data_IF_625953693962
#
_entry.id   IF_625953693962
#
_cell.length_a   1.000
_cell.length_b   1.000
_cell.length_c   1.000
_cell.angle_alpha   90.00
_cell.angle_beta   90.00
_cell.angle_gamma   90.00
#
_symmetry.space_group_name_H-M   'P 1'
#
loop_
_entity.id
_entity.type
_entity.pdbx_description
1 polymer ?
#
# COMPACT_ATOMS: atom_id res chain seq x y z
N UNK A 1 5.78 10.60 -13.80
CA UNK A 1 4.32 9.89 -14.50
C UNK A 1 3.19 10.67 -14.05
N UNK A 2 2.20 10.56 -14.54
CA UNK A 2 0.76 11.19 -14.26
C UNK A 2 0.29 9.53 -14.08
N UNK A 3 -0.09 9.83 -12.43
CA UNK A 3 -1.00 8.68 -11.87
C UNK A 3 -2.68 8.52 -12.11
N UNK A 4 -2.75 7.39 -12.77
CA UNK A 4 -4.51 7.58 -13.31
C UNK A 4 -5.28 7.53 -11.73
N UNK A 5 -6.40 8.35 -12.21
CA UNK A 5 -7.27 8.88 -10.90
C UNK A 5 -8.02 7.67 -9.92
N UNK A 6 -8.26 6.61 -10.73
CA UNK A 6 -8.65 5.34 -10.77
C UNK A 6 -7.82 4.36 -9.40
N UNK A 7 -6.10 5.01 -10.56
CA UNK A 7 -4.83 4.07 -8.58
C UNK A 7 -4.77 5.52 -7.98
N UNK A 8 -5.04 6.33 -7.80
CA UNK A 8 -4.92 7.16 -6.60
C UNK A 8 -6.46 7.06 -5.92
N UNK A 9 -7.75 6.42 -6.19
CA UNK A 9 -8.70 6.11 -4.86
C UNK A 9 -8.27 4.73 -4.40
N UNK A 10 -7.47 4.01 -5.28
CA UNK A 10 -6.67 2.36 -4.43
C UNK A 10 -5.22 2.41 -3.56
N UNK A 11 -5.06 3.47 -3.76
CA UNK A 11 -3.94 4.55 -2.72
C UNK A 11 -4.48 4.88 -2.02
N UNK A 12 -5.68 5.84 -1.86
CA UNK A 12 -6.27 6.38 -0.25
C UNK A 12 -6.96 5.05 0.33
N UNK A 13 -7.86 4.33 -0.24
CA UNK A 13 -7.96 3.13 0.44
C UNK A 13 -6.88 2.22 1.51
N UNK A 14 -6.05 2.23 0.53
CA UNK A 14 -4.91 1.44 1.48
C UNK A 14 -3.98 2.58 2.69
N UNK A 15 -4.01 4.08 2.12
CA UNK A 15 -3.47 4.71 3.46
C UNK A 15 -4.71 4.57 4.26
N UNK A 16 -5.50 5.28 3.69
CA UNK A 16 -6.96 4.72 5.28
C UNK A 16 -6.73 3.70 5.88
N UNK A 17 -6.97 2.12 5.57
CA UNK A 17 -6.61 1.11 5.52
C UNK A 17 -5.47 0.77 6.61
N UNK A 18 -4.47 1.46 6.20
CA UNK A 18 -2.82 1.62 7.29
C UNK A 18 -2.71 2.67 8.12
N UNK A 19 -3.39 3.71 8.14
CA UNK A 19 -3.05 5.17 8.65
C UNK A 19 -4.20 5.66 9.17
N UNK A 20 -5.71 4.92 8.69
CA UNK A 20 -6.96 5.68 9.02
C UNK A 20 -7.14 7.36 8.30
N UNK A 21 -8.05 7.99 8.26
CA UNK A 21 -8.32 8.96 7.51
C UNK A 21 -7.64 10.37 7.41
N UNK A 22 -7.19 10.58 8.59
CA UNK A 22 -6.09 12.41 8.84
C UNK A 22 -5.03 11.90 7.92
N UNK A 23 -4.20 10.92 8.00
CA UNK A 23 -3.10 10.47 7.30
C UNK A 23 -3.16 10.38 6.00
N UNK A 24 -4.35 9.69 5.44
CA UNK A 24 -5.12 9.61 3.83
C UNK A 24 -4.91 10.82 2.87
N UNK A 25 -5.69 11.73 3.86
CA UNK A 25 -5.60 12.89 2.93
C UNK A 25 -4.66 14.15 3.03
N UNK A 26 -3.67 14.04 4.03
CA UNK A 26 -2.55 14.68 4.45
C UNK A 26 -1.35 14.55 3.08
N UNK A 27 -1.49 12.98 2.59
CA UNK A 27 -0.11 12.80 1.93
C UNK A 27 -0.77 12.66 0.48
N UNK A 28 0.56 13.45 -0.64
CA UNK A 28 0.08 14.02 -1.53
C UNK A 28 0.26 12.80 -2.26
N UNK A 29 0.08 12.25 -3.45
CA UNK A 29 -0.19 10.91 -4.29
C UNK A 29 0.53 11.45 -5.93
N UNK A 30 2.13 10.41 -4.95
CA UNK A 30 3.00 11.06 -6.27
C UNK A 30 3.76 9.73 -6.59
N UNK A 31 4.70 9.78 -7.51
CA UNK A 31 5.34 8.53 -7.94
C UNK A 31 6.29 8.13 -6.59
N UNK A 32 7.05 8.50 -6.35
CA UNK A 32 7.23 7.82 -4.81
C UNK A 32 6.50 7.59 -3.81
N UNK A 33 5.43 8.11 -3.48
CA UNK A 33 4.46 7.61 -2.44
C UNK A 33 3.98 6.25 -2.90
N UNK A 34 3.45 6.12 -4.67
CA UNK A 34 3.03 5.05 -4.66
C UNK A 34 4.12 3.95 -4.71
N UNK A 35 5.32 3.91 -4.71
CA UNK A 35 6.58 3.20 -4.82
C UNK A 35 6.66 2.86 -3.35
N UNK A 36 6.22 3.40 -2.36
CA UNK A 36 6.75 3.48 -0.84
C UNK A 36 5.11 2.36 -0.25
N UNK A 37 4.44 2.67 -1.08
CA UNK A 37 3.19 1.77 -0.83
C UNK A 37 2.99 0.25 -1.35
N UNK A 38 3.83 0.34 -2.50
CA UNK A 38 4.22 -1.16 -3.19
C UNK A 38 5.41 -1.73 -2.44
N UNK A 39 6.36 -0.95 -1.62
CA UNK A 39 6.86 -1.68 -1.10
C UNK A 39 6.37 -2.29 0.48
N UNK A 40 5.96 -1.22 1.15
CA UNK A 40 4.88 -1.63 2.15
C UNK A 40 4.01 -2.92 2.23
N UNK A 41 3.35 -2.86 0.70
CA UNK A 41 2.61 -4.20 0.40
C UNK A 41 3.25 -5.18 0.15
N UNK A 42 4.83 -5.26 -0.26
CA UNK A 42 5.70 -6.68 -0.34
C UNK A 42 6.24 -6.97 0.81
N UNK A 43 6.28 -5.83 2.26
CA UNK A 43 6.70 -6.53 3.52
C UNK A 43 5.74 -6.73 3.89
N UNK A 44 4.23 -6.47 4.03
CA UNK A 44 3.21 -7.04 4.06
C UNK A 44 2.87 -8.26 4.00
N UNK A 45 3.02 -8.59 3.04
CA UNK A 45 3.06 -10.08 2.40
C UNK A 45 3.78 -11.07 3.01
N UNK A 46 4.94 -10.70 3.44
CA UNK A 46 5.96 -11.54 4.21
C UNK A 46 5.46 -11.97 5.47
N UNK A 47 4.72 -11.22 6.01
CA UNK A 47 3.58 -11.16 6.88
C UNK A 47 2.67 -12.89 6.79
N UNK A 48 3.01 -13.84 7.41
CA UNK A 48 2.35 -15.31 6.97
C UNK A 48 0.97 -14.87 7.25
N UNK A 49 0.40 -13.91 7.95
CA UNK A 49 -0.95 -13.34 8.43
C UNK A 49 -1.73 -12.49 7.53
N UNK A 50 -1.23 -11.87 6.31
CA UNK A 50 -1.97 -11.76 4.89
C UNK A 50 -2.34 -12.13 4.09
N UNK A 51 -2.62 -13.81 4.45
CA UNK A 51 -2.65 -14.49 3.50
C UNK A 51 -4.11 -14.45 2.54
N UNK A 52 -5.28 -13.47 3.32
CA UNK A 52 -6.35 -14.06 2.83
C UNK A 52 -7.06 -12.36 2.00
N UNK A 53 -5.90 -11.64 2.38
CA UNK A 53 -6.28 -10.59 1.95
C UNK A 53 -5.61 -9.84 0.54
N UNK A 54 -4.56 -10.36 0.37
CA UNK A 54 -3.75 -9.58 -0.56
C UNK A 54 -2.50 -11.10 -1.52
N UNK A 55 -2.84 -10.86 -2.82
CA UNK A 55 -1.99 -12.21 -3.78
C UNK A 55 -0.66 -11.58 -3.83
N UNK A 56 0.16 -12.96 -2.96
CA UNK A 56 1.35 -12.80 -3.30
C UNK A 56 2.12 -12.32 -4.38
N UNK A 57 3.17 -11.27 -4.50
CA UNK A 57 3.92 -10.93 -5.50
C UNK A 57 4.32 -11.57 -6.33
N UNK A 58 4.64 -12.23 -7.80
CA UNK A 58 5.11 -12.26 -8.10
C UNK A 58 6.05 -11.56 -8.70
N UNK A 59 7.22 -11.34 -8.07
CA UNK A 59 8.58 -10.78 -8.62
C UNK A 59 9.72 -11.70 -8.50
N UNK A 60 10.65 -11.10 -9.86
CA UNK A 60 11.86 -12.16 -8.89
C UNK A 60 12.77 -11.61 -7.80
N UNK A 61 13.15 -11.99 -7.12
CA UNK A 61 13.89 -11.56 -5.73
C UNK A 61 15.16 -10.71 -6.54
N UNK A 62 15.35 -9.44 -6.00
CA UNK A 62 15.98 -8.58 -6.48
C UNK A 62 15.94 -7.67 -7.48
N UNK A 63 14.95 -7.68 -7.67
CA UNK A 63 14.95 -6.35 -9.21
C UNK A 63 13.84 -5.41 -8.17
N UNK A 64 14.16 -3.88 -7.67
CA UNK A 64 13.35 -2.88 -6.93
C UNK A 64 12.23 -2.81 -7.69
N UNK A 65 11.21 -3.22 -7.53
CA UNK A 65 9.95 -2.83 -8.61
C UNK A 65 9.55 -1.65 -8.66
N UNK A 66 10.06 -1.20 -9.73
CA UNK A 66 9.57 0.34 -9.85
C UNK A 66 8.05 0.61 -9.94
N UNK A 67 7.66 2.13 -10.01
CA UNK A 67 6.48 2.78 -9.81
C UNK A 67 4.91 1.91 -10.49
N UNK A 68 5.35 0.72 -11.41
CA UNK A 68 4.67 0.17 -12.54
C UNK A 68 4.47 -1.03 -11.79
N UNK A 69 4.92 -1.42 -11.15
CA UNK A 69 4.96 -2.72 -10.20
C UNK A 69 4.46 -2.68 -8.91
N UNK A 70 4.92 -1.47 -8.78
CA UNK A 70 3.64 -0.86 -6.88
C UNK A 70 2.10 -0.65 -7.41
N UNK A 71 2.26 -0.02 -8.60
CA UNK A 71 0.48 0.09 -9.27
C UNK A 71 -0.36 -1.29 -9.57
N UNK A 72 0.70 -2.25 -9.58
CA UNK A 72 0.03 -3.41 -9.80
C UNK A 72 -0.61 -4.01 -8.78
N UNK A 73 0.43 -4.02 -7.54
CA UNK A 73 -0.01 -4.38 -6.21
C UNK A 73 -1.19 -3.56 -5.34
N UNK A 74 -0.81 -2.13 -5.80
CA UNK A 74 -1.77 -1.43 -5.05
C UNK A 74 -3.07 -1.78 -5.69
N UNK A 75 -3.34 -1.63 -7.19
CA UNK A 75 -4.72 -2.33 -7.90
C UNK A 75 -5.63 -3.36 -7.21
N UNK A 76 -4.52 -4.31 -6.91
CA UNK A 76 -5.28 -5.98 -6.70
C UNK A 76 -5.56 -5.68 -5.20
N UNK A 77 -4.69 -4.79 -4.47
CA UNK A 77 -5.07 -4.81 -2.99
C UNK A 77 -6.39 -3.68 -2.64
N UNK A 78 -6.06 -2.72 -3.62
CA UNK A 78 -7.23 -1.30 -3.13
C UNK A 78 -8.43 -2.04 -3.69
N UNK A 79 -8.45 -2.97 -4.95
CA UNK A 79 -10.28 -3.48 -5.04
C UNK A 79 -10.74 -4.45 -4.15
N UNK A 80 -10.03 -5.18 -3.63
CA UNK A 80 -10.36 -6.24 -2.60
C UNK A 80 -10.57 -5.30 -1.69
N UNK A 81 -9.58 -4.33 -0.53
CA UNK A 81 -10.13 -3.86 0.22
C UNK A 81 -11.87 -3.20 0.37
N UNK A 82 -11.82 -2.05 -1.22
CA UNK A 82 -13.20 -1.71 -1.58
C UNK A 82 -14.50 -2.80 -1.78
N UNK A 83 -14.19 -3.82 -2.30
CA UNK A 83 -15.14 -4.84 -1.88
C UNK A 83 -15.09 -5.72 -0.65
N UNK A 84 -14.53 -5.55 -0.03
CA UNK A 84 -14.61 -6.31 1.56
C UNK A 84 -13.64 -5.33 3.06
N UNK A 85 -14.68 -4.20 2.96
CA UNK A 85 -14.50 -3.39 4.38
C UNK A 85 -14.13 -3.85 5.22
N UNK A 86 -15.10 -5.27 5.51
CA UNK A 86 -14.36 -6.15 7.06
C UNK A 86 -13.05 -6.95 7.13
N UNK A 87 -12.48 -7.11 6.09
CA UNK A 87 -11.58 -7.92 6.12
C UNK A 87 -10.37 -7.38 6.89
N UNK A 88 -10.39 -7.95 7.75
CA UNK A 88 -9.51 -8.05 8.95
C UNK A 88 -8.22 -8.05 8.69
N UNK A 89 -7.06 -6.95 8.26
CA UNK A 89 -5.44 -7.17 8.21
C UNK A 89 -4.86 -7.26 10.03
N UNK A 90 -4.44 -8.91 10.26
CA UNK A 90 -4.22 -8.75 11.40
C UNK A 90 -3.29 -7.68 12.26
N UNK A 91 -3.56 -6.91 13.20
CA UNK A 91 -3.92 -5.39 13.68
C UNK A 91 -2.29 -5.81 13.88
N UNK A 92 -1.16 -6.12 14.49
CA UNK A 92 0.27 -6.30 14.94
C UNK A 92 1.24 -6.32 13.63
N UNK A 93 1.32 -7.25 12.62
CA UNK A 93 2.04 -7.10 11.96
C UNK A 93 2.26 -5.35 10.83
N UNK A 94 0.66 -5.19 10.57
CA UNK A 94 0.23 -3.87 9.94
C UNK A 94 0.73 -2.91 10.63
N UNK A 95 0.45 -2.53 11.99
CA UNK A 95 0.91 -1.17 13.04
C UNK A 95 2.44 -1.27 12.90
N UNK A 96 3.38 -2.38 13.13
CA UNK A 96 4.82 -2.16 12.70
C UNK A 96 5.31 -2.05 11.22
N UNK A 97 4.94 -2.38 10.56
CA UNK A 97 5.26 -2.39 8.70
C UNK A 97 4.40 -0.29 8.86
N UNK A 98 3.43 -0.14 9.33
CA UNK A 98 2.78 0.85 8.92
C UNK A 98 3.66 2.03 9.76
N UNK A 99 4.39 1.44 10.83
CA UNK A 99 5.12 2.70 11.77
C UNK A 99 6.54 2.52 11.11
N UNK A 100 6.73 1.94 10.53
CA UNK A 100 8.22 1.99 9.87
C UNK A 100 8.15 2.61 8.55
N UNK A 101 7.24 2.61 7.41
CA UNK A 101 6.69 3.45 6.83
C UNK A 101 6.58 4.90 6.62
N UNK A 102 5.59 5.63 7.95
CA UNK A 102 5.01 6.31 7.60
C UNK A 102 6.01 7.55 7.56
N UNK A 103 7.44 7.60 8.55
CA UNK A 103 8.34 8.59 8.28
C UNK A 103 8.22 9.11 7.06
N UNK A 104 8.62 7.95 6.11
CA UNK A 104 9.26 8.13 4.62
C UNK A 104 7.90 8.44 4.21
N UNK A 105 6.44 8.24 4.29
CA UNK A 105 5.36 8.79 3.51
C UNK A 105 5.59 10.13 3.75
N UNK A 106 5.40 10.08 4.68
CA UNK A 106 5.17 11.93 5.21
C UNK A 106 6.19 12.89 4.51
N UNK A 107 7.23 12.26 4.37
CA UNK A 107 8.20 13.32 3.85
C UNK A 107 7.97 12.87 2.06
N UNK A 108 7.42 11.90 1.34
CA UNK A 108 7.63 11.58 0.29
C UNK A 108 6.32 12.52 -0.49
N UNK A 109 5.52 12.98 0.59
CA UNK A 109 4.33 13.14 0.44
C UNK A 109 3.74 15.14 0.98
N UNK A 110 4.93 14.93 1.72
CA UNK A 110 4.83 17.14 1.97
C UNK A 110 5.29 17.76 0.71
#
# INVERSE_FOLDING_TARGET
>A
MTIPREDQKYVRAILKAFYGQDVSEGIQINDRTVDLIGQMLEKAYSCTELIELVPRPIAPIGARPGVKWALKQIRKTGKKLLSNPSAQVSLTCKKAIAFSFRGRLEMAGS
#
